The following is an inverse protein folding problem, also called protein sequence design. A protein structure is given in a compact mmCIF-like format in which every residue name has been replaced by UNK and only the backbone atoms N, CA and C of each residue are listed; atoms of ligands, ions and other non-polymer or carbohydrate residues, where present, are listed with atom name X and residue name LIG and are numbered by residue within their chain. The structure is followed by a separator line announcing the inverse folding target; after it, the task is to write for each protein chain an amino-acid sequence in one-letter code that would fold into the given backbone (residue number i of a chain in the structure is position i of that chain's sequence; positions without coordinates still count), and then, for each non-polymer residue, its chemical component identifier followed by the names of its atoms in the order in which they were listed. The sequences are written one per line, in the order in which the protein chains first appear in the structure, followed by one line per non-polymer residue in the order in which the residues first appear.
data_IF_597817587824
#
_entry.id   IF_597817587824
#
_cell.length_a   1.000
_cell.length_b   1.000
_cell.length_c   1.000
_cell.angle_alpha   90.00
_cell.angle_beta   90.00
_cell.angle_gamma   90.00
#
_symmetry.space_group_name_H-M   'P 1'
#
loop_
_entity.id
_entity.type
_entity.pdbx_description
1 polymer ?
#
# COMPACT_ATOMS: atom_id res chain seq x y z
N UNK A 1 51.02 -28.75 66.37
CA UNK A 1 50.21 -27.59 66.21
C UNK A 1 51.07 -26.50 65.10
N UNK A 2 50.16 -26.41 64.28
CA UNK A 2 51.12 -25.92 63.19
C UNK A 2 50.23 -26.01 61.96
N UNK A 3 49.67 -24.71 61.32
CA UNK A 3 48.65 -24.60 60.50
C UNK A 3 48.52 -25.20 59.40
N UNK A 4 47.58 -25.11 58.19
CA UNK A 4 46.76 -25.03 56.71
C UNK A 4 47.14 -24.30 56.10
N UNK A 5 47.38 -23.88 54.85
CA UNK A 5 47.44 -23.22 53.91
C UNK A 5 47.33 -23.50 52.65
N UNK A 6 46.05 -23.99 52.33
CA UNK A 6 45.28 -24.75 51.07
C UNK A 6 44.94 -23.54 50.27
N UNK A 7 45.92 -23.16 49.00
CA UNK A 7 45.88 -22.20 48.07
C UNK A 7 44.35 -22.62 47.15
N UNK A 8 43.08 -22.00 47.66
CA UNK A 8 42.25 -22.16 46.49
C UNK A 8 42.43 -20.90 44.93
N UNK A 9 42.32 -21.33 43.93
CA UNK A 9 42.97 -20.57 42.62
C UNK A 9 41.33 -20.50 42.43
N UNK A 10 40.48 -19.01 43.32
CA UNK A 10 39.37 -18.69 42.11
C UNK A 10 39.46 -18.62 41.32
N UNK A 11 38.99 -19.13 40.17
CA UNK A 11 38.33 -19.17 39.04
C UNK A 11 36.88 -17.93 39.63
N UNK A 12 37.18 -16.58 39.33
CA UNK A 12 36.04 -15.93 38.74
C UNK A 12 35.45 -16.25 37.32
N UNK A 13 34.26 -16.15 37.37
CA UNK A 13 33.69 -16.03 36.00
C UNK A 13 33.90 -14.80 35.45
N UNK A 14 34.04 -14.43 34.63
CA UNK A 14 34.02 -13.01 33.79
C UNK A 14 32.38 -12.94 33.40
N UNK A 15 32.09 -11.47 34.40
CA UNK A 15 30.58 -11.03 33.63
C UNK A 15 31.05 -10.63 32.61
N UNK A 16 30.85 -11.03 31.80
CA UNK A 16 30.57 -10.04 30.54
C UNK A 16 29.13 -9.78 30.25
N UNK A 17 28.42 -8.34 31.20
CA UNK A 17 27.19 -8.07 31.07
C UNK A 17 27.47 -6.75 29.82
N UNK A 18 27.24 -6.93 28.83
CA UNK A 18 27.21 -6.18 28.14
C UNK A 18 25.69 -5.73 27.81
N UNK A 19 25.52 -4.41 29.12
CA UNK A 19 24.22 -3.76 28.59
C UNK A 19 24.80 -2.86 27.53
N UNK A 20 24.20 -3.29 26.26
CA UNK A 20 24.26 -2.68 24.98
C UNK A 20 23.09 -1.71 25.69
N UNK A 21 23.33 -0.60 26.08
CA UNK A 21 22.43 0.21 26.19
C UNK A 21 21.88 0.96 24.72
N UNK A 22 20.97 0.09 24.89
CA UNK A 22 19.69 0.57 22.92
C UNK A 22 19.15 2.08 23.24
N UNK A 23 19.82 2.41 22.26
CA UNK A 23 18.96 3.80 22.09
C UNK A 23 17.72 3.92 22.33
N UNK A 24 17.27 5.05 22.75
CA UNK A 24 15.18 4.78 23.08
C UNK A 24 14.80 5.34 21.55
N UNK A 25 14.30 4.09 21.25
CA UNK A 25 12.94 4.19 20.60
C UNK A 25 12.01 5.20 21.08
N UNK A 26 11.77 5.98 20.30
CA UNK A 26 10.49 6.99 20.89
C UNK A 26 9.39 6.56 19.55
N UNK A 27 8.69 6.07 19.80
CA UNK A 27 6.90 6.23 19.19
C UNK A 27 6.64 7.85 19.77
N UNK A 28 6.23 8.40 18.32
CA UNK A 28 5.86 9.71 18.27
C UNK A 28 4.23 9.97 19.25
N UNK A 29 4.39 10.65 20.41
CA UNK A 29 3.27 10.84 21.20
C UNK A 29 1.81 11.23 20.37
N UNK A 30 2.01 11.05 19.19
CA UNK A 30 0.88 11.98 18.15
C UNK A 30 0.85 10.57 17.51
N UNK A 31 0.76 9.65 17.57
CA UNK A 31 0.69 8.70 16.58
C UNK A 31 -0.76 7.88 16.30
N UNK A 32 -2.40 8.86 16.07
CA UNK A 32 -2.73 8.00 16.25
C UNK A 32 -3.37 6.77 15.24
N UNK A 33 -2.14 6.05 15.00
CA UNK A 33 -2.39 4.42 14.30
C UNK A 33 -1.43 3.52 15.22
N UNK A 34 -2.01 2.56 14.70
CA UNK A 34 -1.19 0.96 15.53
C UNK A 34 -0.16 0.93 15.77
N UNK A 35 0.57 0.59 16.68
CA UNK A 35 1.94 0.63 17.10
C UNK A 35 2.48 -0.74 15.74
N UNK A 36 3.91 -0.79 15.68
CA UNK A 36 4.21 -1.83 15.08
C UNK A 36 4.81 -2.90 16.07
N UNK A 37 4.56 -4.32 15.88
CA UNK A 37 5.29 -4.96 16.50
C UNK A 37 6.73 -4.69 17.27
N UNK A 38 6.84 -4.67 18.35
CA UNK A 38 8.07 -4.17 18.98
C UNK A 38 9.66 -5.56 18.30
N UNK A 39 9.39 -6.43 18.30
CA UNK A 39 10.48 -7.24 16.99
C UNK A 39 11.02 -6.63 15.79
N UNK A 40 9.77 -5.99 15.37
CA UNK A 40 9.66 -4.94 14.12
C UNK A 40 10.85 -4.17 14.21
N UNK A 41 10.17 -3.20 15.02
CA UNK A 41 11.24 -2.20 15.33
C UNK A 41 12.61 -2.13 16.05
N UNK A 42 12.63 -3.54 16.91
CA UNK A 42 14.19 -3.77 17.11
C UNK A 42 14.68 -4.12 15.96
N UNK A 43 14.38 -4.32 15.37
CA UNK A 43 15.10 -5.21 14.13
C UNK A 43 15.23 -3.65 12.83
N UNK A 44 15.01 -2.78 12.80
CA UNK A 44 14.74 -1.91 12.28
C UNK A 44 15.29 -0.97 12.75
N UNK A 45 15.75 -0.55 14.47
CA UNK A 45 16.67 0.13 14.99
C UNK A 45 17.90 -1.04 14.59
N UNK A 46 18.38 -1.88 14.71
CA UNK A 46 19.16 -2.50 14.17
C UNK A 46 20.30 -2.43 12.93
N UNK A 47 19.06 -2.30 11.95
CA UNK A 47 19.21 -1.66 10.62
C UNK A 47 19.88 -0.11 10.61
N UNK A 48 19.70 0.31 11.45
CA UNK A 48 20.04 1.42 11.71
C UNK A 48 21.51 1.65 11.96
N UNK A 49 21.46 0.63 12.73
CA UNK A 49 22.86 0.99 14.27
C UNK A 49 23.58 -0.04 13.04
N UNK A 50 23.90 -0.53 12.27
CA UNK A 50 24.77 -1.58 11.50
C UNK A 50 25.12 -0.62 10.03
N UNK A 51 24.08 -0.02 9.49
CA UNK A 51 24.14 0.47 8.09
C UNK A 51 23.89 1.88 8.25
N UNK A 52 23.58 2.77 8.86
CA UNK A 52 23.27 4.16 9.08
C UNK A 52 24.60 5.13 8.60
N UNK A 53 25.69 4.21 8.89
CA UNK A 53 26.67 5.11 7.97
C UNK A 53 26.64 5.21 6.77
N UNK A 54 26.16 4.59 5.72
CA UNK A 54 25.83 4.73 4.63
C UNK A 54 25.41 6.00 4.01
N UNK A 55 24.53 7.19 4.69
CA UNK A 55 24.22 8.56 4.61
C UNK A 55 25.12 9.18 5.57
N UNK A 56 24.92 10.38 5.26
CA UNK A 56 25.99 11.34 6.05
C UNK A 56 24.96 12.89 6.79
N UNK A 57 23.43 11.99 6.33
CA UNK A 57 22.44 13.48 7.21
C UNK A 57 21.83 12.88 8.38
N UNK A 58 21.96 14.13 9.22
CA UNK A 58 21.68 14.03 10.55
C UNK A 58 20.44 13.45 10.74
N UNK A 59 19.41 13.55 10.06
CA UNK A 59 18.02 13.36 9.68
C UNK A 59 17.57 12.79 8.68
N UNK A 60 16.97 11.15 9.07
CA UNK A 60 16.36 10.81 7.65
C UNK A 60 14.63 10.34 7.76
N UNK A 61 13.90 10.11 6.74
CA UNK A 61 12.52 9.86 6.51
C UNK A 61 12.56 8.87 5.55
N UNK A 62 12.43 7.55 6.38
CA UNK A 62 11.73 6.23 5.57
C UNK A 62 10.35 5.83 5.59
N UNK A 63 9.69 6.13 4.40
CA UNK A 63 8.59 5.30 4.10
C UNK A 63 8.47 3.99 3.83
N UNK A 64 7.98 3.91 4.53
CA UNK A 64 7.48 1.65 4.45
C UNK A 64 5.98 1.59 3.91
N UNK A 65 5.86 1.05 2.30
CA UNK A 65 4.41 0.26 2.59
C UNK A 65 4.83 -0.97 2.37
N UNK A 66 3.75 -1.84 3.11
CA UNK A 66 3.34 -3.42 3.35
C UNK A 66 1.71 -3.63 3.04
N UNK A 67 1.94 -4.08 1.72
CA UNK A 67 1.00 -4.75 1.20
C UNK A 67 0.76 -6.36 1.90
N UNK A 68 -0.39 -6.50 2.46
CA UNK A 68 -0.70 -8.07 3.50
C UNK A 68 -1.58 -8.50 2.53
N UNK A 69 -2.41 -9.91 2.55
CA UNK A 69 -3.03 -10.80 2.15
C UNK A 69 -4.40 -10.56 3.73
N UNK A 70 -5.17 -10.56 3.14
CA UNK A 70 -6.41 -11.07 4.56
C UNK A 70 -6.43 -12.01 5.14
N UNK A 71 -4.97 -12.74 5.14
CA UNK A 71 -4.43 -13.46 6.46
C UNK A 71 -2.93 -13.10 6.68
N UNK A 72 -3.10 -11.47 6.60
CA UNK A 72 -1.98 -10.81 7.39
C UNK A 72 -0.58 -11.49 6.94
N UNK A 73 -0.60 -12.23 5.45
CA UNK A 73 0.91 -12.59 4.76
C UNK A 73 1.07 -11.08 4.00
N UNK A 74 2.80 -11.19 4.00
CA UNK A 74 3.21 -9.87 3.17
C UNK A 74 3.37 -10.29 1.81
N UNK A 75 2.82 -9.61 0.68
CA UNK A 75 2.34 -9.56 -0.66
C UNK A 75 3.56 -8.83 -1.04
N UNK A 76 3.85 -7.41 -0.88
CA UNK A 76 4.69 -6.60 -1.76
C UNK A 76 4.85 -5.45 -0.54
N UNK A 77 6.57 -4.82 -0.55
CA UNK A 77 7.02 -4.34 0.14
C UNK A 77 7.42 -3.16 -0.44
N UNK A 78 7.07 -1.88 -0.50
CA UNK A 78 7.76 -0.48 -0.99
C UNK A 78 8.52 0.24 -0.13
N UNK A 79 9.78 0.17 0.08
CA UNK A 79 10.58 1.47 0.76
C UNK A 79 11.05 2.43 0.14
N UNK A 80 10.84 4.04 0.62
CA UNK A 80 11.35 5.14 0.30
C UNK A 80 11.88 5.71 0.81
N UNK A 81 12.25 7.38 0.35
CA UNK A 81 12.78 8.01 0.99
C UNK A 81 14.13 7.86 1.90
N UNK A 82 15.29 6.35 1.18
CA UNK A 82 16.44 5.92 1.87
C UNK A 82 17.14 6.88 0.05
N UNK A 83 18.55 7.01 0.91
CA UNK A 83 19.24 7.74 -0.46
C UNK A 83 20.17 6.42 -1.09
N UNK A 84 20.53 6.63 -2.79
CA UNK A 84 21.11 5.64 -3.66
C UNK A 84 21.83 5.45 -2.95
N UNK A 85 22.69 5.73 -2.27
CA UNK A 85 24.05 5.73 -1.55
C UNK A 85 24.01 4.95 -0.27
N UNK A 86 22.72 4.38 -0.26
CA UNK A 86 22.68 3.75 1.21
C UNK A 86 22.09 2.13 0.47
N UNK A 87 22.55 1.04 0.07
CA UNK A 87 21.70 0.07 -0.59
C UNK A 87 21.79 -0.87 0.38
N UNK A 88 22.93 -0.96 1.69
CA UNK A 88 22.53 -2.11 2.10
C UNK A 88 21.36 -1.66 3.77
N UNK A 89 21.27 -0.50 3.91
CA UNK A 89 20.45 -0.04 4.73
C UNK A 89 18.64 0.00 4.09
N UNK A 90 18.78 0.28 2.75
CA UNK A 90 17.62 -0.07 2.13
C UNK A 90 16.99 -1.21 2.00
N UNK A 91 18.32 -2.23 1.75
CA UNK A 91 18.39 -4.11 1.45
C UNK A 91 17.50 -4.63 2.99
N UNK A 92 18.32 -3.79 4.26
CA UNK A 92 17.90 -4.30 5.93
C UNK A 92 16.65 -4.15 6.06
N UNK A 93 16.15 -2.81 6.21
CA UNK A 93 14.85 -2.30 5.87
C UNK A 93 13.73 -2.68 5.60
N UNK A 94 14.37 -3.10 4.23
CA UNK A 94 12.77 -4.08 3.31
C UNK A 94 12.06 -5.27 3.30
N UNK A 95 13.87 -6.18 3.63
CA UNK A 95 13.84 -7.51 4.67
C UNK A 95 13.00 -7.33 5.54
N UNK A 96 13.36 -6.38 6.91
CA UNK A 96 12.68 -6.25 7.96
C UNK A 96 11.27 -5.99 7.68
N UNK A 97 10.56 -5.49 7.48
CA UNK A 97 9.72 -5.04 6.81
C UNK A 97 8.52 -6.10 6.04
N UNK A 98 9.26 -7.08 5.56
CA UNK A 98 8.58 -7.90 4.84
C UNK A 98 8.55 -9.20 5.94
N UNK A 99 9.12 -9.29 6.57
CA UNK A 99 9.35 -10.57 7.46
C UNK A 99 8.35 -9.83 8.98
N UNK A 100 7.76 -9.06 9.03
CA UNK A 100 6.88 -7.95 9.68
C UNK A 100 5.78 -8.79 10.10
N UNK A 101 5.24 -9.45 11.10
CA UNK A 101 4.30 -10.06 11.86
C UNK A 101 3.53 -8.76 11.88
N UNK A 102 2.41 -8.94 11.08
CA UNK A 102 0.95 -7.95 10.69
C UNK A 102 -0.01 -8.78 11.69
N UNK A 103 -0.04 -8.39 12.53
CA UNK A 103 -1.52 -9.01 12.97
C UNK A 103 -2.73 -8.34 13.05
N UNK A 104 -3.83 -9.25 12.82
CA UNK A 104 -4.87 -8.70 11.89
C UNK A 104 -5.49 -7.62 12.73
N UNK A 105 -5.10 -7.60 14.38
CA UNK A 105 -6.10 -6.91 15.44
C UNK A 105 -5.46 -5.37 14.59
N UNK A 106 -4.76 -5.29 14.08
CA UNK A 106 -3.97 -3.88 13.39
C UNK A 106 -5.13 -2.88 12.36
N UNK A 107 -6.31 -3.96 11.53
CA UNK A 107 -7.29 -3.59 11.00
C UNK A 107 -9.01 -3.80 11.42
N UNK A 108 -9.06 -2.32 11.36
CA UNK A 108 -10.98 -2.11 11.35
C UNK A 108 -11.11 -3.62 10.53
N UNK A 109 -11.33 -4.46 10.78
CA UNK A 109 -12.23 -5.13 10.04
C UNK A 109 -13.92 -5.06 10.30
N UNK A 110 -14.30 -4.18 9.97
CA UNK A 110 -15.45 -4.04 10.22
C UNK A 110 -16.59 -4.69 8.67
N UNK A 111 -16.91 -5.78 8.64
CA UNK A 111 -18.14 -6.00 7.77
C UNK A 111 -18.82 -4.85 7.63
N UNK A 112 -19.09 -4.29 7.08
CA UNK A 112 -20.82 -3.00 6.77
C UNK A 112 -21.43 -4.77 6.24
N UNK A 113 -21.97 -5.30 6.96
CA UNK A 113 -23.19 -6.05 6.80
C UNK A 113 -23.61 -4.95 6.32
N UNK A 114 -24.39 -4.22 5.23
CA UNK A 114 -26.03 -3.73 4.56
C UNK A 114 -26.77 -4.40 5.19
N UNK A 115 -26.83 -4.48 6.25
CA UNK A 115 -28.31 -4.18 7.19
C UNK A 115 -28.95 -3.02 7.11
N UNK A 116 -29.88 -2.88 6.84
CA UNK A 116 -31.18 -1.78 6.41
C UNK A 116 -31.50 -1.20 5.29
N UNK A 117 -31.11 -1.98 4.40
CA UNK A 117 -32.42 -1.43 3.18
C UNK A 117 -33.66 -1.98 3.56
N UNK A 118 -34.16 -2.47 4.69
CA UNK A 118 -35.84 -3.03 5.07
C UNK A 118 -36.16 -2.06 5.74
N UNK A 119 -36.69 -1.10 4.62
CA UNK A 119 -38.20 -0.36 5.00
C UNK A 119 -39.16 0.12 3.77
N UNK A 120 -39.63 -1.25 3.79
CA UNK A 120 -41.13 -1.46 3.05
C UNK A 120 -41.11 -0.60 1.36
N UNK A 121 -40.62 -1.99 0.29
CA UNK A 121 -41.60 -1.87 -0.79
C UNK A 121 -41.19 -3.05 -1.85
N UNK A 122 -42.56 -3.86 -1.93
CA UNK A 122 -42.45 -5.12 -2.77
C UNK A 122 -41.48 -5.86 -3.62
N UNK A 123 -40.99 -6.90 -3.60
CA UNK A 123 -40.21 -7.57 -3.93
C UNK A 123 -41.30 -7.54 -5.78
N UNK A 124 -39.97 -7.96 -7.05
CA UNK A 124 -39.83 -7.98 -8.35
C UNK A 124 -39.43 -9.54 -7.96
N UNK A 125 -39.85 -10.38 -8.18
CA UNK A 125 -39.51 -12.09 -8.72
C UNK A 125 -38.49 -11.52 -9.45
N UNK A 126 -36.79 -12.05 -9.70
CA UNK A 126 -36.18 -11.60 -11.00
C UNK A 126 -35.10 -11.28 -10.36
N UNK A 127 -33.82 -12.13 -11.05
CA UNK A 127 -32.70 -12.66 -10.96
C UNK A 127 -32.26 -12.75 -10.08
N UNK A 128 -31.88 -13.97 -9.70
CA UNK A 128 -31.11 -14.97 -8.14
C UNK A 128 -29.26 -14.58 -8.81
N UNK A 129 -28.82 -13.49 -8.97
CA UNK A 129 -27.50 -12.71 -8.78
C UNK A 129 -26.84 -11.84 -8.64
N UNK A 130 -27.41 -11.38 -7.29
CA UNK A 130 -27.05 -10.70 -5.90
C UNK A 130 -26.50 -11.01 -4.82
N UNK A 131 -25.36 -11.48 -5.81
CA UNK A 131 -24.30 -12.41 -4.47
C UNK A 131 -23.69 -11.09 -4.13
N UNK A 132 -23.77 -10.93 -2.73
CA UNK A 132 -23.33 -9.77 -1.97
C UNK A 132 -21.94 -9.79 -2.24
N UNK A 133 -21.90 -8.83 -2.95
CA UNK A 133 -20.20 -8.42 -2.89
C UNK A 133 -20.09 -7.76 -1.54
N UNK A 134 -18.96 -8.39 -0.56
CA UNK A 134 -18.53 -8.35 0.62
C UNK A 134 -17.20 -7.41 0.06
N UNK A 135 -17.52 -5.89 0.23
CA UNK A 135 -16.31 -5.23 0.00
C UNK A 135 -16.05 -5.00 1.52
N UNK A 136 -14.87 -5.85 2.02
CA UNK A 136 -14.12 -5.36 2.78
C UNK A 136 -13.49 -4.31 2.62
N UNK A 137 -13.69 -3.16 3.29
CA UNK A 137 -12.92 -1.99 3.62
C UNK A 137 -11.97 -2.38 3.39
N UNK A 138 -10.97 -1.97 2.47
CA UNK A 138 -9.37 -1.74 2.49
C UNK A 138 -9.11 -1.14 3.76
N UNK A 139 -8.55 -2.39 4.49
CA UNK A 139 -8.15 -1.83 5.72
C UNK A 139 -6.44 -0.94 5.75
N UNK A 140 -6.44 0.43 6.04
CA UNK A 140 -4.85 0.64 5.91
C UNK A 140 -4.61 1.17 7.59
N UNK A 141 -3.57 0.92 8.59
CA UNK A 141 -2.87 1.26 9.37
C UNK A 141 -1.66 1.97 8.89
N UNK A 142 -1.25 3.07 10.00
CA UNK A 142 -0.27 3.82 9.71
C UNK A 142 0.97 3.76 10.91
N UNK A 143 1.68 3.54 11.30
CA UNK A 143 2.72 3.39 12.51
C UNK A 143 3.62 4.03 12.10
N UNK A 144 4.20 5.17 12.97
CA UNK A 144 5.18 5.90 13.20
C UNK A 144 6.18 6.28 13.93
N UNK A 145 7.51 5.56 14.06
CA UNK A 145 7.93 5.85 15.38
C UNK A 145 9.59 6.45 15.03
N UNK A 146 10.28 6.83 15.54
CA UNK A 146 12.30 7.32 15.34
C UNK A 146 12.90 6.42 16.47
N UNK A 147 14.04 6.29 15.60
CA UNK A 147 14.60 5.48 16.21
C UNK A 147 16.00 6.56 16.27
N UNK A 148 17.16 6.92 17.57
CA UNK A 148 18.61 7.32 17.29
C UNK A 148 19.57 6.90 17.58
N UNK A 149 20.61 7.01 16.46
CA UNK A 149 21.68 6.44 17.45
C UNK A 149 23.07 7.89 17.21
N UNK A 150 23.72 7.51 17.87
CA UNK A 150 24.50 8.79 18.43
C UNK A 150 23.38 10.23 18.10
N UNK A 151 24.17 11.02 17.60
CA UNK A 151 23.47 12.77 16.91
C UNK A 151 22.43 12.11 15.64
N UNK A 152 22.33 11.22 15.35
CA UNK A 152 21.55 10.97 14.48
C UNK A 152 20.09 10.63 14.30
N UNK A 153 18.80 10.49 13.59
CA UNK A 153 17.58 10.30 13.65
C UNK A 153 17.26 9.81 12.72
N UNK A 154 16.33 8.44 12.84
CA UNK A 154 15.62 7.76 11.54
C UNK A 154 14.27 8.10 11.76
N UNK A 155 12.92 8.17 11.12
CA UNK A 155 11.95 8.79 11.38
C UNK A 155 11.12 7.17 10.31
N UNK A 156 10.84 6.87 11.23
CA UNK A 156 10.14 5.37 10.27
C UNK A 156 8.59 5.81 10.04
N UNK A 157 7.87 5.70 8.76
CA UNK A 157 6.30 6.01 8.86
C UNK A 157 5.96 4.97 7.84
N UNK A 158 5.30 3.71 8.67
CA UNK A 158 4.96 2.25 7.73
C UNK A 158 3.59 2.16 7.71
N UNK A 159 3.07 2.13 6.23
CA UNK A 159 1.70 1.95 5.55
C UNK A 159 1.90 0.80 5.80
N UNK A 160 0.67 -0.20 6.51
CA UNK A 160 0.46 -1.44 5.97
C UNK A 160 -1.05 -1.22 5.52
N UNK A 161 -1.24 -2.35 4.23
CA UNK A 161 -2.43 -2.22 3.31
C UNK A 161 -2.95 -3.85 3.39
N UNK A 162 -4.03 -4.25 3.53
CA UNK A 162 -4.58 -5.46 3.01
C UNK A 162 -5.17 -5.48 1.88
N UNK A 163 -4.52 -5.86 0.99
CA UNK A 163 -4.99 -5.85 -0.31
C UNK A 163 -5.65 -7.69 -0.91
N UNK A 164 -7.23 -7.92 -1.02
CA UNK A 164 -7.95 -8.72 -0.79
C UNK A 164 -7.74 -9.14 -2.69
N UNK A 165 -7.37 -10.17 -3.28
CA UNK A 165 -7.42 -10.62 -4.44
C UNK A 165 -9.33 -10.01 -5.36
N UNK A 166 -10.38 -10.00 -4.54
CA UNK A 166 -11.26 -9.33 -4.68
C UNK A 166 -11.78 -8.29 -5.24
N UNK A 167 -10.80 -7.20 -4.89
CA UNK A 167 -10.40 -5.90 -4.58
C UNK A 167 -10.01 -5.64 -5.82
N UNK A 168 -8.91 -6.06 -6.82
CA UNK A 168 -8.35 -6.06 -7.95
C UNK A 168 -9.12 -6.21 -8.86
N UNK A 169 -10.17 -7.31 -8.80
CA UNK A 169 -10.70 -7.66 -9.91
C UNK A 169 -12.06 -6.94 -9.95
N UNK A 170 -12.57 -6.25 -8.86
CA UNK A 170 -13.73 -5.70 -8.52
C UNK A 170 -13.47 -4.19 -9.21
N UNK A 171 -12.47 -3.72 -8.42
CA UNK A 171 -11.83 -2.26 -9.24
C UNK A 171 -11.63 -2.32 -10.07
N UNK A 172 -11.41 -3.27 -11.02
CA UNK A 172 -11.13 -3.41 -12.11
C UNK A 172 -12.13 -3.31 -13.06
N UNK A 173 -13.15 -4.47 -12.62
CA UNK A 173 -14.27 -4.33 -13.15
C UNK A 173 -15.22 -2.67 -13.13
N UNK A 174 -15.18 -2.10 -11.55
CA UNK A 174 -16.04 -1.19 -11.63
C UNK A 174 -15.39 0.31 -12.30
N UNK A 175 -13.84 0.18 -12.68
CA UNK A 175 -13.16 1.24 -13.22
C UNK A 175 -13.93 0.73 -14.68
N UNK A 176 -13.48 -0.61 -15.06
CA UNK A 176 -14.61 -0.82 -16.67
C UNK A 176 -16.02 -0.26 -16.83
N UNK A 177 -16.67 -0.54 -15.55
CA UNK A 177 -18.12 -0.15 -15.58
C UNK A 177 -18.36 1.50 -15.80
N UNK A 178 -17.30 2.18 -14.62
CA UNK A 178 -17.65 3.78 -15.08
C UNK A 178 -16.99 4.20 -16.12
N UNK A 179 -15.88 3.96 -16.86
CA UNK A 179 -15.30 4.16 -17.88
C UNK A 179 -16.35 4.06 -19.22
N UNK A 180 -17.09 2.50 -19.24
CA UNK A 180 -18.22 2.05 -20.07
C UNK A 180 -19.18 3.37 -20.14
N UNK A 181 -19.44 3.66 -18.57
CA UNK A 181 -20.78 4.82 -18.44
C UNK A 181 -20.57 6.33 -19.17
N UNK A 182 -19.16 6.53 -18.73
CA UNK A 182 -18.66 8.11 -19.05
C UNK A 182 -18.23 8.10 -20.61
N UNK A 183 -17.52 6.87 -21.37
CA UNK A 183 -17.99 6.83 -22.68
C UNK A 183 -19.37 6.74 -23.51
N UNK A 184 -20.28 6.01 -22.88
CA UNK A 184 -21.57 5.66 -23.19
C UNK A 184 -22.28 6.90 -22.91
N UNK A 185 -22.31 8.12 -21.83
CA UNK A 185 -22.62 9.34 -21.84
C UNK A 185 -21.93 10.53 -22.80
N UNK A 186 -20.85 10.51 -23.59
CA UNK A 186 -20.44 11.10 -23.70
C UNK A 186 -20.53 10.80 -25.51
N UNK A 187 -21.39 9.18 -25.77
CA UNK A 187 -21.35 9.17 -27.21
C UNK A 187 -23.06 9.70 -27.34
N UNK A 188 -23.85 9.39 -26.18
CA UNK A 188 -25.19 10.11 -26.34
C UNK A 188 -25.14 11.29 -26.56
N UNK A 189 -24.11 12.63 -25.82
CA UNK A 189 -23.68 13.64 -26.03
C UNK A 189 -23.71 14.09 -27.92
N UNK A 190 -22.61 13.48 -28.27
CA UNK A 190 -22.05 13.37 -29.63
C UNK A 190 -22.84 12.90 -30.80
N UNK A 191 -23.90 11.38 -30.63
CA UNK A 191 -25.08 11.26 -30.91
C UNK A 191 -25.91 12.74 -31.51
N UNK A 192 -26.49 13.81 -30.26
CA UNK A 192 -27.47 15.00 -30.31
C UNK A 192 -26.56 15.67 -31.42
N UNK A 193 -25.38 15.92 -31.84
CA UNK A 193 -24.45 16.85 -32.78
C UNK A 193 -24.57 16.52 -34.03
N UNK A 194 -24.19 17.48 -35.10
CA UNK A 194 -23.97 17.35 -36.17
C UNK A 194 -22.61 16.44 -36.75
N UNK A 195 -21.93 16.29 -35.44
CA UNK A 195 -20.34 15.38 -35.44
C UNK A 195 -21.04 14.00 -35.83
N UNK A 196 -22.19 13.46 -35.43
CA UNK A 196 -22.20 12.24 -35.72
C UNK A 196 -22.71 11.77 -37.77
N UNK A 197 -22.92 12.73 -38.09
CA UNK A 197 -23.28 12.50 -39.43
C UNK A 197 -22.10 12.09 -40.25
N UNK A 198 -20.89 12.96 -39.80
CA UNK A 198 -19.68 12.96 -40.28
C UNK A 198 -18.80 11.47 -40.46
N UNK A 199 -17.78 11.31 -41.12
CA UNK A 199 -16.90 10.57 -41.24
C UNK A 199 -16.14 9.75 -40.09
N UNK A 200 -16.17 8.97 -39.54
CA UNK A 200 -15.12 8.18 -38.22
C UNK A 200 -13.55 8.04 -39.02
N UNK A 201 -12.80 7.17 -38.51
CA UNK A 201 -11.56 6.37 -38.76
C UNK A 201 -11.74 5.44 -39.79
N UNK A 202 -12.76 4.65 -40.29
CA UNK A 202 -12.85 3.67 -40.75
C UNK A 202 -13.83 3.71 -42.06
N UNK A 203 -14.13 3.33 -43.40
CA UNK A 203 -14.77 3.14 -44.18
C UNK A 203 -16.56 3.31 -43.80
N UNK A 204 -17.08 3.89 -44.04
CA UNK A 204 -18.84 3.42 -43.26
C UNK A 204 -19.18 3.37 -41.75
N UNK A 205 -18.18 4.06 -41.02
CA UNK A 205 -17.97 4.06 -39.90
C UNK A 205 -18.61 5.97 -39.35
N UNK A 206 -19.36 6.50 -38.46
CA UNK A 206 -19.54 7.46 -38.11
C UNK A 206 -18.78 7.70 -37.07
N UNK A 207 -18.97 9.01 -37.44
CA UNK A 207 -17.81 10.14 -36.18
C UNK A 207 -17.73 9.36 -34.45
N UNK A 208 -18.85 9.60 -34.43
CA UNK A 208 -19.33 9.08 -32.90
C UNK A 208 -19.05 8.17 -32.38
N UNK A 209 -19.34 6.93 -33.23
CA UNK A 209 -19.12 5.78 -32.95
C UNK A 209 -17.33 5.24 -32.78
N UNK A 210 -16.67 5.70 -34.25
CA UNK A 210 -14.97 5.70 -34.08
C UNK A 210 -14.75 6.30 -32.47
N UNK A 211 -15.27 7.51 -31.95
CA UNK A 211 -14.90 8.08 -30.46
C UNK A 211 -15.19 7.70 -29.71
N UNK A 212 -16.40 6.74 -29.53
CA UNK A 212 -17.04 5.62 -28.56
C UNK A 212 -15.73 4.44 -28.55
N UNK A 213 -15.57 3.73 -29.44
CA UNK A 213 -14.71 2.24 -29.92
C UNK A 213 -13.40 2.85 -29.57
N UNK A 214 -12.64 4.45 -29.41
CA UNK A 214 -11.42 4.47 -28.55
C UNK A 214 -11.97 5.09 -27.51
N UNK A 215 -12.83 5.09 -26.85
CA UNK A 215 -13.11 5.32 -25.62
C UNK A 215 -13.23 4.37 -24.83
N UNK A 216 -13.56 3.58 -25.15
CA UNK A 216 -13.32 1.97 -24.71
C UNK A 216 -12.32 1.43 -23.93
N UNK A 217 -11.16 2.25 -24.77
CA UNK A 217 -9.52 1.75 -24.11
C UNK A 217 -9.18 2.74 -23.20
N UNK A 218 -9.80 3.30 -23.01
CA UNK A 218 -9.29 4.84 -22.22
C UNK A 218 -9.99 5.55 -21.73
N UNK A 219 -9.87 7.07 -22.34
CA UNK A 219 -10.68 7.90 -22.19
C UNK A 219 -11.31 8.66 -23.23
N UNK A 220 -12.37 9.21 -23.51
CA UNK A 220 -12.79 10.04 -24.49
C UNK A 220 -11.56 10.53 -25.44
N UNK A 221 -11.54 10.31 -26.52
CA UNK A 221 -10.15 10.92 -26.96
C UNK A 221 -10.50 12.37 -27.75
N UNK A 222 -9.58 13.87 -27.73
CA UNK A 222 -9.97 14.79 -28.09
C UNK A 222 -10.11 14.86 -29.92
N UNK A 223 -9.58 13.60 -29.95
CA UNK A 223 -9.19 13.29 -31.74
C UNK A 223 -8.92 11.99 -32.56
N UNK A 224 -9.54 11.59 -33.32
CA UNK A 224 -9.33 10.46 -33.85
C UNK A 224 -8.77 10.76 -35.13
N UNK A 225 -8.04 9.59 -36.01
CA UNK A 225 -7.25 9.55 -37.07
C UNK A 225 -8.13 9.39 -38.34
N UNK A 226 -7.83 9.88 -38.81
CA UNK A 226 -8.71 9.47 -40.44
C UNK A 226 -8.06 8.40 -41.25
N UNK A 227 -8.82 7.89 -42.21
CA UNK A 227 -8.30 7.26 -42.98
C UNK A 227 -7.01 7.84 -43.92
N UNK A 228 -7.28 8.74 -44.60
CA UNK A 228 -6.48 10.20 -45.31
C UNK A 228 -5.41 10.80 -45.00
N UNK A 229 -5.28 10.29 -43.25
CA UNK A 229 -3.90 10.73 -42.78
C UNK A 229 -4.41 12.17 -42.02
N UNK A 230 -5.61 12.48 -41.90
CA UNK A 230 -6.60 13.62 -41.14
C UNK A 230 -6.56 13.34 -39.81
N UNK A 231 -6.53 14.34 -39.02
CA UNK A 231 -7.08 14.49 -37.78
C UNK A 231 -8.64 15.06 -37.38
N UNK A 232 -9.27 14.46 -37.03
CA UNK A 232 -11.04 14.88 -36.53
C UNK A 232 -11.13 15.21 -34.93
N UNK A 233 -11.72 15.98 -34.90
CA UNK A 233 -12.69 16.04 -33.14
C UNK A 233 -13.26 15.16 -32.98
N UNK A 234 -13.50 14.42 -31.66
CA UNK A 234 -14.32 13.61 -30.72
C UNK A 234 -15.05 15.14 -29.59
#
# INVERSE_FOLDING_TARGET
MGALGCSSLAITPLGCTNSIEMAPVRYRAEAKGPRLPDISVERLQACFEEHGGQFDADSLRVLGNVKVDPEGRTREVTVAGIPDSAPDFAACVRVTLNDMAVPMSMFPLRPRQMAELTDGQAAPRGNELANPIVVWELGAALAEFAAQHGNRVVLYAVAVEVVTTVAVVATKEYLRRRKKKTCTEHLQDCLGTPTNDLPGNHMGQRRCAACFLKCRDGNWPLKIDLPDGGSCAC
#
